data_IF_970829192351
#
_entry.id   IF_970829192351
#
_cell.length_a   1.000
_cell.length_b   1.000
_cell.length_c   1.000
_cell.angle_alpha   90.00
_cell.angle_beta   90.00
_cell.angle_gamma   90.00
#
_symmetry.space_group_name_H-M   'P 1'
#
loop_
_entity.id
_entity.type
_entity.pdbx_description
1 polymer ?
#
# COMPACT_ATOMS: atom_id res chain seq x y z
N UNK A 1 -19.64 -2.35 -22.18
CA UNK A 1 -18.29 -1.42 -21.74
C UNK A 1 -16.74 -2.08 -21.83
N UNK A 2 -16.29 -1.87 -22.67
CA UNK A 2 -14.88 -2.55 -22.35
C UNK A 2 -13.76 -1.57 -21.57
N UNK A 3 -13.54 -2.52 -20.29
CA UNK A 3 -12.19 -1.54 -19.95
C UNK A 3 -10.99 -1.97 -19.60
N UNK A 4 -9.87 -1.52 -19.78
CA UNK A 4 -8.67 -2.10 -19.68
C UNK A 4 -8.45 -1.41 -17.96
N UNK A 5 -7.56 -2.61 -17.29
CA UNK A 5 -7.18 -2.81 -16.09
C UNK A 5 -5.39 -2.72 -16.02
N UNK A 6 -4.70 -1.85 -15.53
CA UNK A 6 -3.22 -1.83 -15.58
C UNK A 6 -2.84 -2.55 -14.59
N UNK A 7 -2.25 -3.35 -14.51
CA UNK A 7 -1.35 -4.07 -13.16
C UNK A 7 -0.06 -4.07 -13.21
N UNK A 8 0.25 -3.06 -13.58
CA UNK A 8 1.58 -2.35 -13.26
C UNK A 8 2.49 -2.78 -14.51
N UNK A 9 4.22 -2.59 -14.32
CA UNK A 9 5.11 -3.18 -15.47
C UNK A 9 6.27 -3.62 -14.66
N UNK A 10 6.29 -4.16 -13.86
CA UNK A 10 7.05 -5.23 -12.77
C UNK A 10 8.00 -3.86 -11.96
N UNK A 11 8.78 -2.68 -12.52
CA UNK A 11 9.37 -1.99 -11.86
C UNK A 11 8.45 -0.90 -10.90
N UNK A 12 6.90 -1.02 -10.50
CA UNK A 12 6.22 -0.68 -9.31
C UNK A 12 6.51 -1.00 -7.72
N UNK A 13 7.51 -2.09 -7.87
CA UNK A 13 7.88 -2.79 -6.73
C UNK A 13 8.36 -2.38 -5.60
N UNK A 14 7.81 -0.36 -5.11
CA UNK A 14 7.98 0.32 -4.26
C UNK A 14 6.90 0.45 -3.77
N UNK A 15 6.59 -0.53 -2.56
CA UNK A 15 5.60 -0.55 -1.45
C UNK A 15 4.15 -1.19 -1.58
N UNK A 16 2.95 -0.53 -1.14
CA UNK A 16 1.79 -1.19 -1.40
C UNK A 16 1.50 -1.04 -2.55
N UNK A 17 1.65 -0.25 -3.53
CA UNK A 17 0.51 0.11 -4.49
C UNK A 17 0.84 -1.67 -5.40
N UNK A 18 1.66 -2.02 -5.96
CA UNK A 18 1.30 -3.02 -6.75
C UNK A 18 0.61 -4.17 -6.09
N UNK A 19 0.77 -4.63 -4.80
CA UNK A 19 -0.10 -5.68 -3.92
C UNK A 19 -0.86 -4.87 -4.50
N UNK A 20 -1.49 -3.63 -4.14
CA UNK A 20 -2.98 -3.09 -4.22
C UNK A 20 -3.47 -3.87 -5.46
N UNK A 21 -2.76 -3.41 -6.54
CA UNK A 21 -3.23 -3.20 -7.85
C UNK A 21 -3.48 -4.86 -8.10
N UNK A 22 -2.72 -5.69 -7.58
CA UNK A 22 -3.26 -7.51 -7.53
C UNK A 22 -4.24 -7.64 -6.78
N UNK A 23 -4.20 -7.66 -5.50
CA UNK A 23 -5.88 -7.70 -4.78
C UNK A 23 -6.87 -6.82 -5.11
N UNK A 24 -7.06 -5.89 -5.94
CA UNK A 24 -8.21 -5.44 -6.52
C UNK A 24 -8.58 -6.70 -8.13
N UNK A 25 -7.02 -6.87 -8.78
CA UNK A 25 -7.73 -7.90 -9.67
C UNK A 25 -8.11 -8.81 -9.75
N UNK A 26 -7.22 -9.98 -8.06
CA UNK A 26 -7.95 -10.71 -7.51
C UNK A 26 -9.62 -10.97 -7.39
N UNK A 27 -9.76 -9.62 -6.75
CA UNK A 27 -11.16 -9.49 -6.19
C UNK A 27 -12.40 -9.24 -7.20
N UNK A 28 -12.03 -8.82 -8.49
CA UNK A 28 -12.41 -8.66 -9.53
C UNK A 28 -12.62 -10.21 -10.74
N UNK A 29 -11.86 -10.95 -10.44
CA UNK A 29 -11.92 -11.99 -11.08
C UNK A 29 -12.85 -13.23 -10.76
N UNK A 30 -13.47 -13.13 -9.48
CA UNK A 30 -14.94 -13.76 -8.89
C UNK A 30 -15.93 -13.33 -8.91
N UNK A 31 -16.32 -11.79 -9.75
CA UNK A 31 -17.09 -11.03 -9.66
C UNK A 31 -17.42 -11.57 -11.18
N UNK A 32 -18.94 -11.58 -11.11
CA UNK A 32 -19.36 -11.84 -12.74
C UNK A 32 -19.94 -10.70 -12.96
N UNK A 33 -19.32 -9.67 -13.68
CA UNK A 33 -19.55 -8.73 -14.60
C UNK A 33 -20.88 -8.83 -15.54
N UNK A 34 -22.20 -7.79 -15.69
CA UNK A 34 -23.23 -7.59 -16.59
C UNK A 34 -23.15 -6.96 -17.61
N UNK A 35 -22.18 -6.39 -18.06
CA UNK A 35 -22.27 -5.02 -19.24
C UNK A 35 -21.08 -4.33 -19.06
N UNK A 36 -19.90 -4.94 -18.48
CA UNK A 36 -18.44 -4.61 -18.35
C UNK A 36 -17.57 -6.10 -18.65
N UNK A 37 -17.04 -5.60 -19.79
CA UNK A 37 -15.54 -6.71 -20.41
C UNK A 37 -14.83 -6.19 -19.92
N UNK A 38 -13.69 -6.85 -18.69
CA UNK A 38 -12.70 -6.37 -18.21
C UNK A 38 -11.91 -7.26 -19.03
N UNK A 39 -10.42 -6.42 -19.03
CA UNK A 39 -9.48 -6.84 -19.67
C UNK A 39 -8.14 -6.48 -18.62
N UNK A 40 -7.37 -7.18 -18.13
CA UNK A 40 -6.11 -6.82 -17.45
C UNK A 40 -4.97 -6.43 -18.65
N UNK A 41 -4.45 -5.34 -18.41
CA UNK A 41 -3.19 -5.04 -19.34
C UNK A 41 -2.04 -5.39 -17.75
N UNK A 42 -1.39 -6.07 -18.59
CA UNK A 42 -0.22 -6.96 -17.79
C UNK A 42 1.21 -6.86 -18.38
N UNK A 43 2.20 -7.54 -17.65
CA UNK A 43 3.47 -8.01 -18.24
C UNK A 43 3.26 -9.27 -18.66
N UNK A 44 4.19 -9.99 -19.37
CA UNK A 44 3.97 -11.42 -19.57
C UNK A 44 3.88 -12.42 -18.65
N UNK A 45 4.70 -12.12 -17.74
CA UNK A 45 5.41 -12.44 -16.60
C UNK A 45 4.64 -12.34 -14.87
N UNK A 46 3.55 -11.64 -15.37
CA UNK A 46 2.66 -11.52 -14.12
C UNK A 46 1.44 -12.65 -14.06
N UNK A 47 1.28 -12.45 -12.88
CA UNK A 47 0.32 -13.51 -12.53
C UNK A 47 -1.17 -13.46 -12.78
N UNK A 48 -1.90 -14.13 -13.09
CA UNK A 48 -2.88 -14.63 -13.82
C UNK A 48 -4.00 -14.93 -13.43
N UNK A 49 -5.22 -14.29 -12.84
CA UNK A 49 -6.33 -14.38 -11.99
C UNK A 49 -7.80 -14.92 -12.50
N UNK A 50 -8.31 -15.75 -12.36
CA UNK A 50 -9.85 -16.55 -12.90
C UNK A 50 -10.14 -16.31 -14.04
N UNK A 51 -11.05 -16.03 -14.40
CA UNK A 51 -11.72 -15.78 -15.68
C UNK A 51 -11.32 -14.53 -16.81
N UNK A 52 -10.28 -13.39 -15.47
CA UNK A 52 -9.93 -12.11 -16.56
C UNK A 52 -9.15 -12.34 -18.02
N UNK A 53 -9.91 -11.51 -19.16
CA UNK A 53 -9.01 -11.46 -20.36
C UNK A 53 -7.74 -11.15 -20.11
N UNK A 54 -6.21 -11.30 -20.20
CA UNK A 54 -5.38 -10.57 -20.28
C UNK A 54 -4.96 -10.25 -21.63
N UNK A 55 -4.04 -8.83 -21.42
CA UNK A 55 -3.50 -8.29 -22.56
C UNK A 55 -2.41 -7.94 -22.70
N UNK A 56 -0.84 -8.30 -23.15
CA UNK A 56 0.03 -8.41 -22.86
C UNK A 56 0.91 -7.24 -23.23
N UNK A 57 0.93 -6.05 -22.27
CA UNK A 57 2.17 -5.17 -22.60
C UNK A 57 3.60 -5.74 -23.22
N UNK A 58 3.46 -5.99 -24.59
CA UNK A 58 4.85 -5.86 -25.30
C UNK A 58 5.70 -5.23 -24.92
N UNK A 59 6.72 -5.65 -24.42
CA UNK A 59 8.25 -5.10 -23.84
C UNK A 59 9.20 -5.31 -24.65
N UNK A 60 8.45 -3.96 -26.33
CA UNK A 60 9.51 -3.74 -27.12
C UNK A 60 11.13 -3.08 -26.67
N UNK A 61 11.79 -2.95 -26.04
CA UNK A 61 12.55 -2.82 -25.12
C UNK A 61 13.44 -1.94 -25.31
N UNK A 62 14.13 -1.94 -26.63
CA UNK A 62 15.17 -1.81 -27.16
C UNK A 62 14.54 -0.23 -28.00
N UNK A 63 13.81 -0.72 -29.00
CA UNK A 63 12.85 0.73 -29.96
C UNK A 63 12.48 1.92 -28.72
N UNK A 64 11.87 1.37 -27.38
CA UNK A 64 10.81 2.08 -27.06
C UNK A 64 12.05 2.46 -26.17
N UNK A 65 12.89 2.52 -25.64
CA UNK A 65 14.22 3.28 -25.08
C UNK A 65 15.05 4.12 -26.12
N UNK A 66 15.06 3.84 -26.98
CA UNK A 66 15.69 4.48 -27.94
C UNK A 66 14.96 5.66 -28.51
N UNK A 67 13.67 5.44 -28.31
CA UNK A 67 12.35 6.40 -28.75
C UNK A 67 12.34 7.15 -27.31
N UNK A 68 12.37 6.93 -26.37
CA UNK A 68 12.37 7.62 -25.26
C UNK A 68 13.63 8.45 -25.07
N UNK A 69 14.71 7.81 -25.17
CA UNK A 69 15.85 8.92 -25.31
C UNK A 69 16.02 9.99 -26.37
N UNK A 70 15.43 9.43 -27.30
CA UNK A 70 15.53 10.57 -28.70
C UNK A 70 14.65 11.41 -28.74
N UNK A 71 13.53 11.36 -27.55
CA UNK A 71 12.67 12.33 -27.33
C UNK A 71 12.85 12.97 -26.39
N UNK A 72 13.62 12.98 -25.48
CA UNK A 72 13.95 13.46 -24.01
C UNK A 72 15.39 14.15 -24.62
N UNK A 73 16.45 13.91 -25.25
CA UNK A 73 17.63 14.26 -26.42
C UNK A 73 16.68 15.79 -27.76
N UNK A 74 16.07 15.31 -27.60
CA UNK A 74 15.19 16.55 -28.84
C UNK A 74 14.82 17.34 -27.98
N UNK A 75 13.93 17.61 -26.34
CA UNK A 75 13.37 18.22 -25.96
C UNK A 75 14.36 18.69 -25.34
N UNK A 76 15.33 18.20 -24.26
CA UNK A 76 16.70 19.02 -23.60
C UNK A 76 17.30 20.11 -24.80
N UNK A 77 17.78 19.56 -25.91
CA UNK A 77 17.96 20.70 -27.06
C UNK A 77 17.36 21.75 -27.69
N UNK A 78 15.84 21.52 -27.20
CA UNK A 78 14.76 22.77 -27.63
C UNK A 78 14.24 23.63 -26.78
N UNK A 79 14.59 23.20 -25.66
CA UNK A 79 14.27 23.88 -24.07
C UNK A 79 14.89 23.71 -23.01
N UNK A 80 15.96 24.38 -23.17
CA UNK A 80 17.17 24.68 -22.07
C UNK A 80 16.30 25.21 -20.86
N UNK A 81 15.74 26.20 -20.84
CA UNK A 81 15.22 26.82 -19.94
C UNK A 81 13.54 26.89 -19.24
N UNK A 82 13.01 25.97 -19.36
CA UNK A 82 11.87 25.23 -19.23
C UNK A 82 10.78 23.85 -19.02
N UNK A 83 11.87 23.27 -17.91
CA UNK A 83 11.55 22.37 -17.60
C UNK A 83 10.15 21.11 -17.16
N UNK A 84 8.97 22.39 -17.14
CA UNK A 84 7.77 22.19 -17.10
C UNK A 84 6.95 22.24 -17.71
N UNK A 85 6.76 22.73 -18.87
CA UNK A 85 5.88 22.85 -19.83
C UNK A 85 5.49 21.90 -21.16
N UNK A 86 6.36 20.59 -20.86
CA UNK A 86 6.12 19.41 -21.81
C UNK A 86 5.12 18.04 -22.34
N UNK A 87 4.38 18.60 -21.42
CA UNK A 87 3.23 17.57 -21.45
C UNK A 87 2.68 17.13 -22.46
N UNK A 88 2.58 18.35 -23.68
CA UNK A 88 1.80 18.31 -24.86
C UNK A 88 2.53 17.27 -26.08
N UNK A 89 4.16 17.73 -25.63
CA UNK A 89 4.73 17.18 -26.72
C UNK A 89 5.16 15.72 -26.78
N UNK A 90 5.42 15.35 -25.67
CA UNK A 90 5.45 13.79 -25.18
C UNK A 90 4.04 12.59 -25.86
N UNK A 91 3.00 13.46 -25.74
CA UNK A 91 2.22 12.71 -26.08
C UNK A 91 1.71 12.32 -27.70
N UNK A 92 2.40 13.32 -28.19
CA UNK A 92 2.34 12.62 -29.97
C UNK A 92 2.92 11.23 -30.30
N UNK A 93 4.26 11.14 -30.00
CA UNK A 93 4.84 10.02 -30.17
C UNK A 93 4.08 8.92 -29.37
N UNK A 94 3.62 8.83 -28.21
CA UNK A 94 2.77 7.78 -27.75
C UNK A 94 1.67 7.53 -28.39
N UNK A 95 0.71 8.27 -28.83
CA UNK A 95 -0.16 7.87 -29.37
C UNK A 95 -0.31 7.00 -30.82
N UNK A 96 1.02 6.53 -31.32
CA UNK A 96 1.27 5.99 -32.06
C UNK A 96 0.99 4.34 -32.13
N UNK A 97 0.99 4.14 -30.11
CA UNK A 97 1.63 2.96 -30.16
C UNK A 97 0.67 1.76 -29.27
N UNK A 98 -1.12 2.58 -28.50
CA UNK A 98 -1.76 2.71 -28.04
C UNK A 98 -2.97 2.70 -28.21
N UNK A 99 -3.19 2.21 -29.79
CA UNK A 99 -4.63 1.74 -30.11
C UNK A 99 -5.53 0.52 -29.64
N UNK A 100 -5.75 0.70 -28.25
CA UNK A 100 -6.08 -0.07 -27.25
C UNK A 100 -7.58 0.51 -27.62
N UNK A 101 -8.75 -0.20 -27.88
CA UNK A 101 -9.89 -0.15 -28.23
C UNK A 101 -10.83 -0.09 -27.19
N UNK A 102 -10.33 0.31 -26.06
CA UNK A 102 -11.23 0.37 -24.63
C UNK A 102 -12.16 1.53 -24.43
N UNK A 103 -13.15 1.26 -23.95
CA UNK A 103 -14.48 2.44 -23.50
C UNK A 103 -13.96 3.59 -22.43
N UNK A 104 -12.77 2.64 -21.90
CA UNK A 104 -12.45 3.05 -20.34
C UNK A 104 -10.77 2.48 -20.25
N UNK A 105 -10.20 3.29 -19.40
CA UNK A 105 -9.06 2.96 -19.38
C UNK A 105 -8.83 2.96 -17.46
N UNK A 106 -8.25 2.02 -16.56
CA UNK A 106 -8.36 1.88 -15.37
C UNK A 106 -7.00 2.12 -14.81
N UNK A 107 -6.22 2.71 -13.97
CA UNK A 107 -4.85 3.05 -13.46
C UNK A 107 -5.05 2.53 -12.11
N UNK A 108 -4.93 1.46 -11.33
CA UNK A 108 -4.72 0.87 -9.88
C UNK A 108 -3.48 2.11 -9.04
N UNK A 109 -3.13 3.44 -9.72
CA UNK A 109 -1.87 3.86 -9.14
C UNK A 109 -1.71 5.17 -9.45
N UNK A 110 -0.95 5.70 -8.88
CA UNK A 110 -1.65 7.57 -8.76
C UNK A 110 -0.97 8.57 -9.95
N UNK A 111 -0.42 7.73 -10.77
CA UNK A 111 -0.16 8.01 -12.19
C UNK A 111 -0.07 7.32 -13.19
N UNK A 112 -0.76 7.42 -14.72
CA UNK A 112 -1.00 6.86 -15.57
C UNK A 112 0.43 6.77 -16.41
N UNK A 113 0.67 5.93 -17.01
CA UNK A 113 1.25 5.90 -18.08
C UNK A 113 1.75 7.52 -18.65
N UNK A 114 2.60 7.42 -19.18
CA UNK A 114 3.26 9.13 -19.94
C UNK A 114 2.90 9.33 -21.08
N UNK A 115 1.44 8.60 -21.53
CA UNK A 115 0.49 8.64 -22.97
C UNK A 115 -0.80 9.42 -22.61
N UNK A 116 -0.89 10.25 -23.91
CA UNK A 116 -2.36 11.21 -24.31
C UNK A 116 -3.10 10.04 -24.71
N UNK A 117 -4.18 9.61 -23.46
CA UNK A 117 -5.39 8.69 -24.13
C UNK A 117 -6.21 9.16 -24.92
N UNK A 118 -7.08 8.55 -26.16
CA UNK A 118 -8.72 8.89 -26.22
C UNK A 118 -9.89 8.67 -25.31
N UNK A 119 -9.15 7.11 -24.90
CA UNK A 119 -10.58 7.04 -23.82
C UNK A 119 -9.99 7.36 -22.77
N UNK A 120 -11.23 7.99 -21.98
CA UNK A 120 -11.59 8.60 -20.68
C UNK A 120 -10.66 7.53 -19.55
N UNK A 121 -9.78 7.86 -18.55
CA UNK A 121 -9.40 7.29 -17.54
C UNK A 121 -9.33 7.70 -16.05
N UNK A 122 -9.44 6.35 -15.45
CA UNK A 122 -9.16 6.67 -13.94
C UNK A 122 -8.03 6.81 -13.09
N UNK A 123 -7.57 7.24 -11.95
CA UNK A 123 -6.75 6.68 -11.45
C UNK A 123 -6.76 6.47 -10.08
N UNK A 124 -6.18 5.44 -9.17
CA UNK A 124 -6.42 5.11 -7.92
C UNK A 124 -4.87 6.00 -7.01
N UNK A 125 -5.77 7.62 -6.62
CA UNK A 125 -4.56 8.15 -5.43
C UNK A 125 -4.66 7.03 -4.34
N UNK A 126 -3.19 6.68 -3.75
CA UNK A 126 -3.48 6.19 -2.54
C UNK A 126 -3.04 7.22 -1.63
N UNK A 127 -3.00 7.98 -1.62
CA UNK A 127 -2.05 9.03 -0.71
C UNK A 127 -1.74 10.65 -1.35
N UNK A 128 -1.74 11.27 -0.43
CA UNK A 128 -0.60 12.59 -0.76
C UNK A 128 0.15 13.03 0.59
N UNK A 129 0.72 11.90 0.91
CA UNK A 129 1.76 11.92 2.01
C UNK A 129 2.65 13.44 2.50
N UNK A 130 3.40 13.19 1.16
CA UNK A 130 4.29 14.43 0.93
C UNK A 130 4.04 15.75 0.99
N UNK A 131 2.22 15.93 1.79
CA UNK A 131 1.73 17.30 0.97
C UNK A 131 1.16 17.50 3.04
N UNK A 132 1.34 15.92 3.75
CA UNK A 132 1.93 16.15 5.51
C UNK A 132 2.58 15.53 6.17
N UNK A 133 3.73 15.33 5.23
CA UNK A 133 5.06 15.48 6.06
C UNK A 133 5.88 15.61 5.25
N UNK A 134 6.33 16.70 4.88
CA UNK A 134 7.11 17.31 3.56
C UNK A 134 8.79 17.25 4.07
N UNK A 135 9.08 17.02 5.67
CA UNK A 135 10.41 16.71 5.88
C UNK A 135 10.84 15.39 5.59
N UNK A 136 9.80 14.32 5.16
CA UNK A 136 10.34 12.99 4.63
C UNK A 136 10.37 12.82 3.04
N UNK A 137 10.56 14.01 2.35
CA UNK A 137 10.52 14.12 1.16
C UNK A 137 11.58 14.67 0.81
N UNK A 138 12.50 14.53 -0.65
CA UNK A 138 13.75 15.62 -0.70
C UNK A 138 12.66 16.80 -1.64
N UNK A 139 13.24 17.90 -1.84
CA UNK A 139 12.05 18.95 -3.00
C UNK A 139 12.30 18.40 -4.11
N UNK A 140 13.31 17.65 -4.57
CA UNK A 140 12.97 16.85 -5.94
C UNK A 140 11.90 15.99 -6.00
N UNK A 141 11.61 15.17 -5.05
CA UNK A 141 10.72 13.90 -4.62
C UNK A 141 9.00 14.77 -4.80
N UNK A 142 9.33 15.59 -4.20
CA UNK A 142 8.20 16.48 -3.77
C UNK A 142 7.45 17.58 -5.10
N UNK A 143 8.84 18.15 -5.90
CA UNK A 143 8.16 18.75 -7.20
C UNK A 143 7.83 17.74 -8.25
N UNK A 144 8.35 16.71 -7.87
CA UNK A 144 8.14 15.59 -9.07
C UNK A 144 6.66 14.83 -8.56
N UNK A 145 6.77 15.04 -7.36
CA UNK A 145 5.10 14.19 -7.18
C UNK A 145 3.96 15.39 -7.58
N UNK A 146 4.04 16.51 -7.23
CA UNK A 146 3.23 17.73 -7.58
C UNK A 146 3.16 17.58 -8.78
N UNK A 147 4.28 17.57 -9.72
CA UNK A 147 3.58 17.65 -10.97
C UNK A 147 2.89 16.71 -11.96
N UNK A 148 3.53 15.54 -11.18
CA UNK A 148 2.96 14.33 -11.83
C UNK A 148 1.53 13.86 -11.36
N UNK A 149 1.61 14.26 -10.35
CA UNK A 149 -0.19 13.88 -9.56
C UNK A 149 -1.21 15.10 -9.88
N UNK A 150 -0.90 15.87 -9.90
CA UNK A 150 -1.22 17.02 -10.66
C UNK A 150 -2.42 17.25 -12.05
N UNK A 151 -1.14 16.50 -13.00
CA UNK A 151 -1.41 16.15 -14.56
C UNK A 151 -2.84 15.23 -14.51
N UNK A 152 -2.14 13.70 -13.46
CA UNK A 152 -2.75 12.73 -13.59
C UNK A 152 -4.51 13.09 -12.32
N UNK A 153 -4.40 13.61 -11.56
CA UNK A 153 -5.58 14.42 -11.08
C UNK A 153 -6.66 15.49 -11.81
N UNK A 154 -6.46 16.34 -12.95
CA UNK A 154 -6.48 17.30 -13.73
C UNK A 154 -7.20 16.22 -14.59
N UNK A 155 -6.77 15.51 -15.32
CA UNK A 155 -7.26 14.52 -16.47
C UNK A 155 -7.77 13.81 -16.22
N UNK A 156 -8.33 13.16 -15.49
CA UNK A 156 -8.62 11.54 -14.66
C UNK A 156 -10.27 12.14 -14.86
N UNK A 157 -10.72 11.30 -15.44
CA UNK A 157 -12.39 11.47 -15.44
C UNK A 157 -12.93 11.18 -14.28
N UNK A 158 -12.37 10.03 -13.34
CA UNK A 158 -12.91 10.19 -12.38
C UNK A 158 -11.30 9.41 -11.52
N UNK A 159 -11.41 9.65 -9.96
CA UNK A 159 -10.42 9.70 -8.86
C UNK A 159 -10.84 8.27 -7.89
N UNK A 160 -9.90 7.21 -8.19
CA UNK A 160 -10.40 6.04 -6.64
C UNK A 160 -9.40 6.87 -5.78
N UNK A 161 -10.31 6.49 -4.83
CA UNK A 161 -9.21 6.18 -3.18
C UNK A 161 -10.10 5.90 -2.75
N UNK A 162 -8.90 4.77 -1.40
CA UNK A 162 -9.51 3.95 -0.77
C UNK A 162 -10.07 4.03 0.41
N UNK A 163 -9.98 5.24 1.20
CA UNK A 163 -10.56 5.64 2.47
C UNK A 163 -10.94 6.82 2.68
N UNK A 164 -11.68 7.61 3.05
CA UNK A 164 -12.11 9.14 3.05
C UNK A 164 -11.28 9.84 3.65
N UNK A 165 -10.34 9.78 5.05
CA UNK A 165 -9.76 11.10 4.96
C UNK A 165 -8.49 11.28 3.24
N UNK A 166 -8.01 10.20 2.38
CA UNK A 166 -7.23 10.40 1.22
C UNK A 166 -8.70 10.94 0.20
N UNK A 167 -9.63 11.12 0.26
CA UNK A 167 -10.97 11.70 -0.36
C UNK A 167 -10.73 12.99 0.45
N UNK A 168 -11.23 12.90 1.80
CA UNK A 168 -10.87 14.58 1.83
C UNK A 168 -9.54 15.48 2.00
N UNK A 169 -8.29 14.91 1.90
CA UNK A 169 -7.33 15.24 1.62
C UNK A 169 -7.16 16.28 -0.49
N UNK A 170 -7.32 14.96 -0.92
CA UNK A 170 -7.84 15.46 -2.18
C UNK A 170 -8.61 16.81 -2.19
N UNK A 171 -9.73 16.76 -1.85
CA UNK A 171 -10.85 17.87 -1.98
C UNK A 171 -10.36 18.99 -1.45
N UNK A 172 -9.19 19.33 -0.45
CA UNK A 172 -9.04 20.04 0.31
C UNK A 172 -7.54 20.68 -0.21
N UNK A 173 -7.07 19.84 -1.14
CA UNK A 173 -5.59 20.34 -1.19
C UNK A 173 -5.83 20.45 -3.07
N UNK A 174 -6.19 19.62 -3.81
CA UNK A 174 -7.22 20.37 -5.15
C UNK A 174 -8.43 20.58 -4.78
N UNK A 175 -8.76 22.13 -5.91
CA UNK A 175 -9.86 22.01 -6.69
C UNK A 175 -10.84 20.92 -7.69
N UNK A 176 -11.37 20.22 -6.65
CA UNK A 176 -12.28 19.10 -6.86
C UNK A 176 -13.38 19.27 -7.24
N UNK A 177 -14.41 18.75 -7.97
CA UNK A 177 -15.59 18.35 -7.72
C UNK A 177 -15.42 17.39 -6.63
N UNK A 178 -16.64 17.05 -5.67
CA UNK A 178 -16.97 16.26 -4.87
C UNK A 178 -16.95 14.59 -5.55
N UNK A 179 -17.79 14.67 -6.60
CA UNK A 179 -18.58 13.41 -7.56
C UNK A 179 -17.06 12.84 -8.05
N UNK A 180 -16.13 13.80 -8.18
CA UNK A 180 -14.72 13.59 -8.98
C UNK A 180 -14.05 12.73 -8.20
N UNK A 181 -13.89 12.26 -6.90
CA UNK A 181 -13.21 11.88 -6.37
C UNK A 181 -14.43 10.53 -5.22
N UNK A 182 -14.44 9.02 -5.87
CA UNK A 182 -14.88 7.98 -5.77
C UNK A 182 -14.30 6.90 -4.35
N UNK A 183 -14.81 6.39 -3.14
CA UNK A 183 -14.11 6.12 -2.41
C UNK A 183 -14.22 4.55 -2.37
N UNK A 184 -13.77 3.85 -3.14
CA UNK A 184 -13.73 2.28 -3.07
C UNK A 184 -12.99 1.37 -2.30
N UNK A 185 -13.28 0.83 -1.24
CA UNK A 185 -12.40 0.12 -0.03
C UNK A 185 -11.29 -0.33 -0.65
N UNK A 186 -10.48 -1.22 0.00
CA UNK A 186 -9.30 -1.86 -0.38
C UNK A 186 -9.59 -3.22 -0.27
N UNK A 187 -8.95 -3.95 -1.27
CA UNK A 187 -9.84 -5.39 -1.29
C UNK A 187 -9.58 -6.78 0.07
N UNK A 188 -10.12 -6.15 0.98
CA UNK A 188 -9.68 -7.21 2.31
C UNK A 188 -9.10 -8.77 2.36
N UNK A 189 -10.25 -8.95 1.04
CA UNK A 189 -10.71 -10.57 1.23
C UNK A 189 -9.90 -11.33 0.53
N UNK A 190 -8.66 -10.68 0.10
CA UNK A 190 -7.42 -11.15 -0.81
C UNK A 190 -5.98 -11.22 -0.37
N UNK A 191 -5.86 -11.56 1.11
CA UNK A 191 -4.71 -11.47 1.69
C UNK A 191 -4.88 -13.25 1.92
N UNK A 192 -4.29 -13.94 0.88
CA UNK A 192 -3.60 -15.06 1.32
C UNK A 192 -2.41 -15.69 1.52
N UNK A 193 -2.21 -15.84 2.61
CA UNK A 193 -1.17 -16.49 3.14
C UNK A 193 -0.70 -17.46 2.48
N UNK A 194 0.66 -18.34 2.10
CA UNK A 194 0.72 -19.96 1.97
C UNK A 194 0.60 -20.36 2.87
N UNK A 195 0.16 -21.41 3.35
CA UNK A 195 -0.06 -22.54 4.52
C UNK A 195 1.41 -23.08 4.72
N UNK A 196 1.00 -23.13 6.06
CA UNK A 196 2.71 -24.38 6.20
C UNK A 196 2.18 -25.60 7.38
N UNK A 197 2.88 -26.65 6.69
CA UNK A 197 2.88 -27.83 7.82
C UNK A 197 3.34 -27.68 9.30
N UNK A 198 2.97 -28.64 9.83
CA UNK A 198 4.11 -28.57 11.62
C UNK A 198 5.13 -28.45 11.30
N UNK A 199 5.68 -29.28 10.56
CA UNK A 199 7.10 -29.71 10.16
C UNK A 199 7.48 -28.63 9.56
N UNK A 200 7.07 -28.31 8.69
CA UNK A 200 7.37 -26.50 8.25
C UNK A 200 7.81 -25.39 9.58
N UNK A 201 6.61 -25.65 9.50
CA UNK A 201 6.59 -24.62 11.24
C UNK A 201 7.67 -24.73 12.33
N UNK A 202 8.05 -25.55 12.43
CA UNK A 202 9.36 -26.18 13.40
C UNK A 202 10.39 -25.88 12.54
N UNK A 203 10.52 -25.96 11.61
CA UNK A 203 12.10 -25.45 10.44
C UNK A 203 12.18 -24.25 10.34
N UNK A 204 11.10 -23.37 10.41
CA UNK A 204 10.96 -22.07 10.98
C UNK A 204 11.41 -21.33 11.81
N UNK A 205 10.63 -22.30 13.09
CA UNK A 205 11.09 -21.90 14.36
C UNK A 205 12.79 -21.99 14.98
N UNK A 206 13.04 -22.73 14.22
CA UNK A 206 14.77 -23.69 14.30
C UNK A 206 15.50 -22.53 13.97
N UNK A 207 15.18 -22.09 12.15
CA UNK A 207 15.49 -20.95 11.54
C UNK A 207 15.62 -19.72 12.18
N UNK A 208 15.37 -18.86 13.15
CA UNK A 208 15.09 -17.77 14.05
C UNK A 208 15.47 -18.34 15.03
N UNK A 209 16.65 -17.54 15.36
CA UNK A 209 17.74 -17.62 16.90
C UNK A 209 16.77 -16.38 17.80
N UNK A 210 15.96 -16.59 17.76
CA UNK A 210 15.56 -15.94 18.85
C UNK A 210 14.31 -16.33 19.39
N UNK A 211 13.95 -16.21 20.53
CA UNK A 211 13.32 -16.45 21.75
C UNK A 211 12.03 -16.50 21.95
N UNK A 212 11.25 -16.88 22.29
CA UNK A 212 9.53 -16.24 22.56
C UNK A 212 9.63 -16.42 23.96
N UNK A 213 8.62 -15.25 24.00
CA UNK A 213 7.82 -14.55 23.03
C UNK A 213 8.28 -13.44 22.36
N UNK A 214 7.81 -12.98 21.08
CA UNK A 214 8.28 -11.55 20.78
C UNK A 214 6.89 -10.67 20.45
N UNK A 215 7.31 -9.79 19.96
CA UNK A 215 6.34 -8.43 19.10
C UNK A 215 6.55 -8.60 17.59
N UNK A 216 5.78 -8.13 17.54
CA UNK A 216 5.97 -8.22 15.84
C UNK A 216 5.44 -7.09 14.87
N UNK A 217 6.35 -6.50 13.95
CA UNK A 217 6.11 -5.09 13.09
C UNK A 217 6.63 -5.92 11.23
N UNK A 218 6.00 -5.88 10.84
CA UNK A 218 6.46 -6.43 9.71
C UNK A 218 5.80 -5.10 8.34
N UNK A 219 6.92 -3.98 8.28
CA UNK A 219 6.67 -3.27 7.96
C UNK A 219 8.39 -2.58 6.97
N UNK A 220 8.53 -2.35 5.89
CA UNK A 220 9.54 -1.21 5.56
C UNK A 220 10.30 -0.35 6.63
N UNK A 221 11.43 -0.04 6.21
CA UNK A 221 12.43 0.71 7.42
C UNK A 221 12.09 2.69 7.07
N UNK A 222 11.12 3.01 6.48
CA UNK A 222 10.77 4.39 5.79
C UNK A 222 10.37 4.89 7.10
N UNK A 223 10.90 6.27 7.22
CA UNK A 223 11.01 6.96 8.68
C UNK A 223 9.44 7.31 9.22
N UNK A 224 8.39 7.41 8.22
CA UNK A 224 7.33 7.73 9.03
C UNK A 224 6.03 6.26 9.11
N UNK A 225 7.34 5.23 8.95
CA UNK A 225 7.08 3.52 10.14
C UNK A 225 6.87 3.78 11.65
N UNK A 226 8.08 5.24 12.08
CA UNK A 226 8.20 5.32 13.35
C UNK A 226 9.20 3.87 13.82
N UNK A 227 10.32 3.35 13.41
CA UNK A 227 10.84 2.20 14.32
C UNK A 227 11.50 2.81 15.44
N UNK A 228 11.81 4.12 15.09
CA UNK A 228 12.70 4.53 16.37
C UNK A 228 12.24 4.80 17.53
N UNK A 229 10.60 5.30 17.48
CA UNK A 229 9.72 5.36 18.42
C UNK A 229 9.06 4.06 19.21
N UNK A 230 8.83 3.04 17.65
CA UNK A 230 8.69 1.88 18.44
C UNK A 230 10.32 1.12 19.16
N UNK A 231 11.13 1.20 19.16
CA UNK A 231 12.34 0.81 19.64
C UNK A 231 12.77 1.62 21.11
N UNK A 232 12.38 2.63 20.88
CA UNK A 232 12.35 3.56 22.10
C UNK A 232 10.86 2.69 23.35
N UNK A 233 9.77 2.86 22.73
CA UNK A 233 8.94 2.23 23.87
C UNK A 233 9.17 0.63 24.19
N UNK A 234 9.60 -0.33 23.57
CA UNK A 234 10.04 -1.84 23.73
C UNK A 234 11.43 -1.54 24.73
N UNK A 235 11.83 -0.60 24.96
CA UNK A 235 13.30 -0.54 25.94
C UNK A 235 12.15 -0.16 26.84
N UNK A 236 11.37 0.69 27.01
CA UNK A 236 10.80 0.86 28.40
C UNK A 236 9.40 -0.50 28.65
N UNK A 237 9.05 -0.89 27.42
CA UNK A 237 8.41 -2.20 27.94
C UNK A 237 9.18 -3.46 28.83
N UNK A 238 10.41 -3.42 28.14
CA UNK A 238 11.07 -4.61 28.74
C UNK A 238 12.03 -4.07 30.18
N UNK A 239 11.79 -2.84 30.33
CA UNK A 239 12.15 -2.38 31.86
C UNK A 239 10.62 -2.43 32.80
N UNK A 240 9.73 -2.50 32.06
CA UNK A 240 8.27 -2.78 32.95
C UNK A 240 8.11 -4.16 33.34
N UNK A 241 7.70 -4.90 32.46
CA UNK A 241 7.08 -6.23 32.17
C UNK A 241 7.61 -7.61 32.71
N UNK A 242 8.88 -7.34 33.14
CA UNK A 242 10.16 -8.61 33.99
C UNK A 242 10.34 -9.40 33.07
N UNK A 243 9.70 -9.60 32.10
CA UNK A 243 9.49 -10.55 30.99
C UNK A 243 10.69 -10.14 29.73
N UNK A 244 11.15 -11.61 29.11
CA UNK A 244 12.29 -11.90 28.24
C UNK A 244 11.37 -11.61 27.31
N UNK A 245 11.35 -10.94 26.78
CA UNK A 245 10.04 -10.41 25.08
C UNK A 245 11.57 -10.17 24.14
N UNK A 246 11.19 -9.93 23.06
CA UNK A 246 12.10 -9.77 21.73
C UNK A 246 10.80 -9.22 20.96
N UNK A 247 11.45 -7.99 20.11
CA UNK A 247 11.10 -7.26 19.14
C UNK A 247 11.57 -7.60 17.75
N UNK A 248 10.61 -8.19 16.76
CA UNK A 248 11.02 -8.65 15.36
C UNK A 248 10.37 -8.09 14.58
N UNK A 249 10.96 -7.09 13.20
CA UNK A 249 10.83 -6.46 12.47
C UNK A 249 11.08 -6.81 10.94
N UNK A 250 10.32 -7.13 10.14
CA UNK A 250 10.23 -7.56 8.59
C UNK A 250 10.52 -6.56 7.54
N UNK A 251 10.57 -6.42 6.55
CA UNK A 251 10.19 -5.73 5.42
C UNK A 251 12.09 -5.31 4.86
N UNK A 252 11.79 -4.62 3.87
CA UNK A 252 12.65 -3.83 3.35
C UNK A 252 13.64 -2.93 3.65
N UNK A 253 15.10 -3.26 4.41
CA UNK A 253 15.97 -2.32 4.92
C UNK A 253 16.48 -1.43 3.74
N UNK A 254 16.08 -0.22 3.93
CA UNK A 254 15.90 0.62 3.15
C UNK A 254 17.57 1.47 3.56
N UNK A 255 18.34 3.30 3.26
CA UNK A 255 19.13 3.78 3.74
C UNK A 255 18.92 4.56 4.66
N UNK A 256 17.62 4.63 5.08
CA UNK A 256 17.38 4.99 6.51
C UNK A 256 17.65 3.71 7.90
N UNK A 257 17.53 2.81 7.48
CA UNK A 257 18.23 1.56 8.38
C UNK A 257 19.56 1.66 8.61
N UNK A 258 20.50 1.58 7.65
CA UNK A 258 21.53 1.53 7.72
C UNK A 258 22.24 2.88 8.10
N UNK A 259 21.30 3.93 7.85
CA UNK A 259 22.24 5.22 8.50
C UNK A 259 21.66 5.63 9.92
N UNK A 260 20.26 4.93 10.30
CA UNK A 260 19.84 5.45 12.00
C UNK A 260 19.35 4.33 12.49
N UNK A 261 18.63 3.20 12.08
CA UNK A 261 18.00 2.39 12.67
C UNK A 261 19.12 1.67 13.39
N UNK A 262 19.78 0.71 12.70
CA UNK A 262 20.68 0.33 12.86
C UNK A 262 21.76 0.63 14.04
N UNK A 263 22.22 2.01 13.88
CA UNK A 263 22.70 2.72 15.04
C UNK A 263 21.90 3.01 16.93
N UNK A 264 20.95 3.16 16.20
CA UNK A 264 20.33 3.26 17.53
C UNK A 264 19.63 1.76 17.99
N UNK A 265 19.77 0.89 16.99
CA UNK A 265 19.80 -1.02 17.90
C UNK A 265 21.06 -1.12 18.45
N UNK A 266 22.08 -0.78 17.72
CA UNK A 266 23.53 -1.19 18.28
C UNK A 266 24.24 -0.25 19.95
N UNK A 267 23.22 0.52 19.87
CA UNK A 267 23.19 1.39 20.94
C UNK A 267 22.13 1.15 22.09
N UNK A 268 21.30 0.43 21.59
CA UNK A 268 20.14 0.01 22.79
C UNK A 268 20.73 -0.89 23.92
N UNK A 269 20.56 -1.01 24.57
CA UNK A 269 20.76 -2.11 26.06
C UNK A 269 20.18 -3.25 25.62
N UNK A 270 18.96 -3.45 24.73
CA UNK A 270 18.49 -4.64 24.42
C UNK A 270 18.56 -4.86 23.20
N UNK A 271 19.81 -4.52 22.50
CA UNK A 271 20.09 -4.73 20.94
C UNK A 271 20.09 -6.86 20.81
N UNK A 272 20.13 -7.20 21.72
CA UNK A 272 20.34 -8.74 21.37
C UNK A 272 18.84 -9.28 21.48
N UNK A 273 17.76 -8.25 21.78
CA UNK A 273 16.47 -9.19 21.63
C UNK A 273 15.41 -8.08 20.53
N UNK A 274 16.24 -7.26 19.19
CA UNK A 274 16.12 -6.61 18.67
C UNK A 274 15.92 -7.04 17.42
N UNK A 275 14.80 -7.67 16.34
CA UNK A 275 15.65 -8.19 14.99
C UNK A 275 14.95 -7.48 13.78
N UNK A 276 15.71 -7.11 13.15
CA UNK A 276 15.13 -7.34 11.52
C UNK A 276 15.90 -8.18 10.82
N UNK A 277 14.89 -8.76 10.46
CA UNK A 277 14.76 -9.97 9.24
C UNK A 277 15.25 -9.30 8.04
N UNK A 278 14.74 -8.54 7.43
CA UNK A 278 14.49 -8.00 6.03
C UNK A 278 13.54 -8.20 5.30
N UNK A 279 13.24 -9.39 4.18
CA UNK A 279 12.55 -9.70 3.28
C UNK A 279 12.46 -11.16 3.69
N UNK A 280 11.17 -11.72 4.31
CA UNK A 280 11.13 -13.17 4.85
C UNK A 280 10.04 -13.92 3.25
N UNK A 281 9.75 -14.92 3.39
CA UNK A 281 9.05 -15.24 2.36
C UNK A 281 7.42 -15.62 2.89
N UNK A 282 6.50 -15.85 2.17
CA UNK A 282 5.41 -15.53 2.31
C UNK A 282 4.75 -16.73 3.99
N UNK A 283 5.67 -17.77 3.79
CA UNK A 283 5.27 -18.69 5.06
C UNK A 283 5.85 -18.34 6.12
N UNK A 284 7.07 -17.88 6.20
CA UNK A 284 7.48 -17.24 7.17
C UNK A 284 6.90 -15.79 7.61
N UNK A 285 6.77 -15.16 7.08
CA UNK A 285 5.66 -13.98 6.94
C UNK A 285 4.49 -14.24 7.98
N UNK A 286 3.53 -15.69 7.35
CA UNK A 286 2.71 -15.99 8.04
C UNK A 286 2.68 -16.88 9.42
N UNK A 287 3.80 -17.63 9.26
CA UNK A 287 4.32 -17.84 10.88
C UNK A 287 4.53 -16.61 12.07
N UNK A 288 4.89 -16.03 11.44
CA UNK A 288 5.97 -14.55 12.20
C UNK A 288 4.00 -13.91 12.90
N UNK A 289 3.46 -13.60 12.51
CA UNK A 289 2.13 -13.39 12.60
C UNK A 289 1.31 -14.45 13.51
N UNK A 290 1.30 -15.57 13.64
CA UNK A 290 0.91 -16.93 14.40
C UNK A 290 1.13 -16.56 15.29
N UNK A 291 2.72 -16.77 15.69
CA UNK A 291 3.17 -16.62 16.54
C UNK A 291 3.56 -15.55 17.61
N UNK A 292 3.65 -14.87 16.54
CA UNK A 292 3.49 -13.02 17.95
C UNK A 292 3.05 -13.22 18.76
N UNK A 293 3.63 -12.91 19.82
CA UNK A 293 2.47 -12.02 21.41
C UNK A 293 1.60 -11.06 20.63
N UNK A 294 1.82 -10.21 19.75
CA UNK A 294 0.89 -9.29 19.36
C UNK A 294 1.53 -8.11 18.58
N UNK A 295 1.10 -7.92 17.53
CA UNK A 295 1.52 -7.12 16.78
C UNK A 295 1.20 -5.47 16.56
N UNK A 296 2.70 -4.28 16.83
CA UNK A 296 2.13 -3.10 16.68
C UNK A 296 2.66 -2.35 15.55
N UNK A 297 1.41 -1.43 15.29
CA UNK A 297 1.71 -0.65 13.98
C UNK A 297 1.56 1.03 14.77
N UNK A 298 3.21 1.36 14.68
CA UNK A 298 2.98 2.61 15.57
C UNK A 298 3.07 3.73 14.29
N UNK A 299 2.84 3.79 13.08
CA UNK A 299 3.32 4.37 11.97
C UNK A 299 2.37 5.75 12.21
N UNK A 300 3.31 6.95 11.45
CA UNK A 300 3.10 8.34 11.94
C UNK A 300 2.13 8.60 10.78
N UNK A 301 2.25 8.09 9.76
CA UNK A 301 0.92 7.94 8.47
C UNK A 301 0.76 6.53 7.92
N UNK A 302 -0.40 6.33 7.86
CA UNK A 302 -0.65 5.35 7.04
C UNK A 302 -1.66 5.90 5.80
N UNK A 303 -1.72 5.44 4.59
CA UNK A 303 -2.71 5.71 3.55
C UNK A 303 -3.90 4.74 3.76
N UNK A 304 -3.57 3.29 4.17
CA UNK A 304 -4.27 1.84 4.26
C UNK A 304 -2.59 1.18 4.21
N UNK A 305 -2.97 0.48 6.01
CA UNK A 305 -1.93 -0.84 6.31
C UNK A 305 -2.61 -2.07 6.37
N UNK A 306 -1.88 -2.68 5.03
CA UNK A 306 -1.59 -4.16 5.05
C UNK A 306 -1.26 -5.08 6.18
N UNK A 307 -0.28 -4.76 6.39
CA UNK A 307 0.32 -5.40 8.00
C UNK A 307 -1.30 -5.21 9.36
N UNK A 308 -2.14 -4.49 9.12
CA UNK A 308 -2.94 -4.20 10.22
C UNK A 308 -4.23 -5.37 9.79
N UNK A 309 -4.63 -4.91 8.35
CA UNK A 309 -5.23 -6.07 7.74
C UNK A 309 -5.17 -7.64 8.18
N UNK A 310 -3.53 -7.55 7.75
CA UNK A 310 -3.31 -8.91 7.66
C UNK A 310 -3.46 -9.89 9.18
N UNK A 311 -3.14 -8.64 9.78
CA UNK A 311 -2.83 -9.76 11.48
C UNK A 311 -4.22 -9.96 11.95
N UNK A 312 -5.24 -8.86 11.43
CA UNK A 312 -6.30 -9.02 11.77
C UNK A 312 -7.26 -10.56 11.79
N UNK A 313 -6.94 -10.96 10.14
CA UNK A 313 -7.16 -11.65 9.20
C UNK A 313 -6.32 -13.04 9.76
N UNK A 314 -5.41 -13.21 10.55
CA UNK A 314 -4.97 -14.02 10.66
C UNK A 314 -5.27 -14.33 12.07
N UNK A 315 -6.16 -13.35 12.91
CA UNK A 315 -6.34 -13.45 14.37
C UNK A 315 -4.91 -12.93 15.33
N UNK A 316 -4.06 -12.30 14.52
CA UNK A 316 -2.95 -12.37 15.70
C UNK A 316 -3.67 -10.65 16.61
N UNK A 317 -3.28 -10.69 17.81
CA UNK A 317 -3.24 -9.76 18.66
C UNK A 317 -2.76 -8.45 17.99
N UNK A 318 -3.22 -7.42 17.61
CA UNK A 318 -2.85 -6.41 17.15
C UNK A 318 -3.21 -4.78 17.93
N UNK A 319 -2.54 -3.71 17.92
CA UNK A 319 -2.60 -2.19 18.17
C UNK A 319 -1.92 -1.30 17.20
N UNK A 320 -2.41 -0.29 17.27
CA UNK A 320 -2.22 0.44 16.23
C UNK A 320 -1.97 2.36 16.64
N UNK A 321 -1.23 3.06 15.45
CA UNK A 321 -1.28 4.19 15.96
C UNK A 321 -2.67 5.18 15.51
N UNK A 322 -3.08 6.21 16.62
CA UNK A 322 -4.11 6.85 16.02
C UNK A 322 -3.78 7.69 14.72
N UNK A 323 -3.65 7.13 13.57
CA UNK A 323 -2.78 7.95 12.35
C UNK A 323 -3.93 7.54 11.45
N UNK A 324 -4.68 8.65 10.07
CA UNK A 324 -5.12 8.68 9.10
C UNK A 324 -6.12 7.40 9.56
N UNK A 325 -6.03 6.12 8.60
CA UNK A 325 -6.97 5.05 8.33
C UNK A 325 -6.70 3.99 9.67
N UNK A 326 -6.10 3.96 10.18
CA UNK A 326 -5.77 2.80 11.27
C UNK A 326 -6.82 2.54 12.30
N UNK A 327 -7.57 3.62 13.00
CA UNK A 327 -8.39 4.00 14.09
C UNK A 327 -9.86 3.48 13.30
N UNK A 328 -10.04 3.76 11.48
CA UNK A 328 -11.23 3.10 11.49
C UNK A 328 -11.47 2.03 10.88
N UNK A 329 -10.46 1.47 10.75
CA UNK A 329 -9.79 0.08 10.21
C UNK A 329 -10.00 -1.24 11.18
N UNK A 330 -8.97 -0.75 12.51
CA UNK A 330 -9.30 -1.77 13.60
C UNK A 330 -10.80 -1.14 14.26
N UNK A 331 -11.85 -0.46 14.41
CA UNK A 331 -13.04 -0.44 14.60
C UNK A 331 -13.04 -0.53 16.19
N UNK A 332 -11.76 -0.19 17.18
CA UNK A 332 -12.04 -0.23 19.04
C UNK A 332 -10.70 0.57 19.30
N UNK A 333 -10.91 1.93 19.52
CA UNK A 333 -10.13 2.81 20.17
C UNK A 333 -9.29 1.59 21.51
N UNK A 334 -9.87 0.90 22.24
CA UNK A 334 -8.76 0.32 23.13
C UNK A 334 -7.50 -0.12 22.83
N UNK A 335 -7.66 -0.39 21.19
CA UNK A 335 -6.52 -0.63 20.33
C UNK A 335 -5.76 -0.10 19.42
N UNK A 336 -6.09 1.18 19.65
CA UNK A 336 -5.17 2.51 19.03
C UNK A 336 -4.64 3.41 20.23
N UNK A 337 -3.27 3.78 19.78
CA UNK A 337 -2.49 4.28 20.80
C UNK A 337 -2.32 5.99 19.82
N UNK A 338 -1.49 6.79 20.61
CA UNK A 338 -0.92 7.97 20.22
C UNK A 338 0.40 7.57 20.17
N UNK A 339 1.25 7.95 18.49
CA UNK A 339 2.44 7.44 18.10
C UNK A 339 3.14 8.38 18.53
N UNK A 340 2.76 9.42 18.90
CA UNK A 340 3.90 10.54 19.50
C UNK A 340 4.02 10.98 20.77
N UNK A 341 3.40 10.04 21.66
CA UNK A 341 3.15 9.57 23.08
C UNK A 341 3.57 8.33 23.14
N UNK A 342 4.90 8.51 23.93
CA UNK A 342 5.31 7.17 23.84
C UNK A 342 5.09 6.50 25.03
N UNK A 343 4.67 7.13 26.16
CA UNK A 343 3.47 6.47 27.00
C UNK A 343 2.66 5.83 26.70
N UNK A 344 1.66 6.30 25.63
CA UNK A 344 0.32 5.70 25.06
C UNK A 344 0.53 4.63 24.40
N UNK A 345 1.88 4.57 23.97
CA UNK A 345 2.15 3.07 22.95
C UNK A 345 2.64 2.15 23.96
N UNK A 346 3.83 2.44 25.13
CA UNK A 346 3.70 1.67 25.94
C UNK A 346 2.86 1.07 27.19
N UNK A 347 1.76 1.42 27.30
CA UNK A 347 0.50 0.95 27.88
C UNK A 347 -0.25 0.22 26.96
N UNK A 348 -0.13 0.42 25.31
CA UNK A 348 -0.86 -0.30 24.79
C UNK A 348 -0.26 -2.50 24.76
N UNK A 349 0.84 -1.98 24.75
CA UNK A 349 2.24 -2.85 24.37
C UNK A 349 2.62 -3.35 25.68
N UNK A 350 2.10 -3.27 26.35
CA UNK A 350 2.26 -3.40 27.90
C UNK A 350 1.45 -4.17 28.67
N UNK A 351 -0.07 -3.83 27.95
CA UNK A 351 -1.11 -4.71 27.88
C UNK A 351 -1.55 -5.92 26.92
N UNK A 352 -0.87 -5.44 25.42
CA UNK A 352 -0.21 -7.02 24.43
C UNK A 352 0.21 -7.98 25.53
N UNK A 353 1.28 -7.69 26.54
CA UNK A 353 2.48 -8.35 26.80
C UNK A 353 1.87 -8.74 28.45
N UNK A 354 1.06 -8.44 29.12
CA UNK A 354 0.95 -8.86 30.34
C UNK A 354 -0.92 -8.79 30.76
N UNK A 355 -1.54 -8.92 29.71
CA UNK A 355 -3.04 -9.32 29.54
C UNK A 355 -3.21 -10.09 28.82
N UNK A 356 -3.89 -11.35 29.30
CA UNK A 356 -4.06 -12.10 28.64
C UNK A 356 -5.86 -11.71 28.06
N UNK A 357 -7.01 -11.06 29.06
CA UNK A 357 -8.18 -10.76 28.21
C UNK A 357 -7.82 -9.44 27.24
N UNK A 358 -7.22 -9.14 27.56
CA UNK A 358 -6.73 -7.85 26.44
C UNK A 358 -6.52 -8.35 24.79
N UNK A 359 -5.50 -9.44 25.19
CA UNK A 359 -5.45 -10.02 23.33
C UNK A 359 -6.79 -10.89 23.07
N UNK A 360 -7.86 -11.46 24.11
CA UNK A 360 -8.55 -12.37 23.49
C UNK A 360 -9.80 -11.39 23.16
N UNK A 361 -9.83 -10.56 23.51
CA UNK A 361 -10.61 -8.95 23.12
C UNK A 361 -10.49 -8.47 21.64
N UNK A 362 -9.17 -8.49 21.57
CA UNK A 362 -8.66 -7.68 20.28
C UNK A 362 -8.48 -8.65 19.22
N UNK A 363 -8.68 -10.47 19.71
CA UNK A 363 -8.56 -11.26 18.55
C UNK A 363 -10.16 -11.55 17.98
N UNK A 364 -11.51 -10.96 18.80
CA UNK A 364 -12.89 -11.08 18.66
C UNK A 364 -13.22 -9.87 17.61
N UNK A 365 -12.51 -8.83 18.42
CA UNK A 365 -12.52 -7.58 17.89
C UNK A 365 -12.36 -7.45 16.21
N UNK A 366 -10.88 -8.09 15.86
CA UNK A 366 -10.24 -8.40 14.86
C UNK A 366 -11.08 -9.26 13.79
N UNK A 367 -12.08 -10.64 14.22
CA UNK A 367 -12.90 -11.07 13.80
C UNK A 367 -13.94 -10.71 13.47
N UNK A 368 -14.26 -9.87 14.29
CA UNK A 368 -15.32 -8.98 13.64
C UNK A 368 -15.89 -7.96 12.28
N UNK A 369 -14.40 -7.50 12.82
CA UNK A 369 -14.03 -6.48 11.94
C UNK A 369 -13.63 -7.02 10.48
N UNK A 370 -12.76 -8.26 10.10
CA UNK A 370 -12.51 -9.01 9.15
C UNK A 370 -14.01 -9.72 8.30
N UNK A 371 -14.80 -10.10 8.85
CA UNK A 371 -16.05 -10.46 8.69
C UNK A 371 -16.63 -9.17 7.81
N UNK A 372 -17.07 -8.05 8.56
CA UNK A 372 -17.44 -6.77 8.14
C UNK A 372 -17.09 -6.62 6.93
N UNK A 373 -15.64 -6.42 6.64
CA UNK A 373 -14.71 -6.07 5.70
C UNK A 373 -15.15 -6.58 4.48
N UNK A 374 -15.44 -8.10 4.49
CA UNK A 374 -15.89 -9.52 3.89
C UNK A 374 -16.72 -8.74 2.58
N UNK A 375 -18.12 -8.29 3.52
CA UNK A 375 -19.07 -7.85 2.72
C UNK A 375 -19.17 -7.19 1.61
N UNK A 376 -18.29 -6.63 1.56
CA UNK A 376 -18.11 -5.22 0.49
C UNK A 376 -18.15 -5.73 -0.50
N UNK A 377 -18.94 -6.22 -1.53
CA UNK A 377 -18.74 -6.54 -3.06
C UNK A 377 -18.08 -5.97 -4.09
N UNK A 378 -16.69 -5.45 -4.26
CA UNK A 378 -16.12 -4.78 -4.75
C UNK A 378 -16.30 -4.92 -6.19
N UNK A 379 -16.43 -5.86 -6.89
CA UNK A 379 -16.65 -6.42 -7.98
C UNK A 379 -17.94 -5.24 -8.79
N UNK A 380 -19.07 -5.04 -7.83
CA UNK A 380 -19.75 -3.90 -8.35
C UNK A 380 -20.29 -2.67 -7.95
N UNK A 381 -19.42 -2.36 -6.90
CA UNK A 381 -18.44 -0.86 -6.58
C UNK A 381 -18.18 -0.54 -8.05
N UNK A 382 -17.01 -1.58 -8.55
CA UNK A 382 -16.00 -1.46 -9.71
C UNK A 382 -16.93 -1.38 -10.71
N UNK A 383 -17.90 -2.23 -11.59
CA UNK A 383 -18.87 -2.08 -12.12
C UNK A 383 -19.68 -0.35 -12.29
N UNK A 384 -20.66 -0.09 -11.33
CA UNK A 384 -21.07 1.23 -10.78
C UNK A 384 -19.56 1.73 -11.16
N UNK A 385 -18.65 2.02 -11.16
CA UNK A 385 -17.91 3.37 -11.12
C UNK A 385 -17.70 3.28 -12.37
N UNK A 386 -17.49 2.59 -13.00
CA UNK A 386 -17.02 2.18 -14.84
C UNK A 386 -18.23 2.75 -15.71
N UNK A 387 -19.29 2.09 -15.33
CA UNK A 387 -20.37 2.67 -15.67
C UNK A 387 -20.76 4.32 -15.88
N UNK A 388 -21.08 4.56 -14.41
CA UNK A 388 -21.45 5.83 -14.34
C UNK A 388 -19.98 7.09 -14.80
N UNK A 389 -19.01 6.69 -14.54
CA UNK A 389 -17.77 7.19 -15.18
C UNK A 389 -18.26 7.81 -17.14
N UNK A 390 -18.56 6.60 -17.32
CA UNK A 390 -18.40 6.54 -19.13
C UNK A 390 -19.59 7.78 -19.36
N UNK A 391 -20.95 7.72 -18.62
CA UNK A 391 -22.34 8.51 -18.86
C UNK A 391 -22.14 9.87 -18.68
N UNK A 392 -20.93 10.22 -17.31
CA UNK A 392 -20.80 11.29 -17.21
C UNK A 392 -19.70 11.76 -18.58
N UNK A 393 -19.05 11.01 -19.32
CA UNK A 393 -18.14 11.88 -20.01
C UNK A 393 -18.62 11.85 -21.55
N UNK A 394 -19.88 11.32 -21.61
CA UNK A 394 -21.01 11.42 -22.90
C UNK A 394 -21.99 12.64 -22.99
N UNK A 395 -21.70 13.05 -21.55
CA UNK A 395 -22.88 14.19 -21.69
C UNK A 395 -21.84 15.27 -21.62
N UNK A 396 -20.59 15.71 -21.21
CA UNK A 396 -20.02 16.86 -21.54
C UNK A 396 -19.31 16.60 -22.95
#
# INVERSE_FOLDING_TARGET
VKVGYFCGDGDMNAGGVAPYADRVLVALSGYSFKDVELTAIAPLDAPRHGSVRYRNIKRNGLIRKAMFHLSDCLYLLTHPRYGGRIAPYRGWLSKIHCDWRFDLLHFPFQVPYRTTFRSPFIVTMHDVQELHFPEFFTPDERRSRANLYTGAIEQAARIVVSFDHVKADLLRYFRLEEEKVVVIPVPYSACKFPEYSQIEGQQIELEYQFAMPFLFYPAQTWEHKNHLGLIGAFEEVCDRCGQDIHLVCTGVLNDFYTSTIEKRVSSSRYRDRIHFLGVVSGKNLHWLYRKALGVVIPSLYEAGSFPLIEAMQIGAPVVCARTTSLPGTIGDDRFVFDPRNRESMVDKVLSLVGDRAFREDNRLNSQKRAEWMQEVELGAEYEKLWQSTLERTVRR
#
